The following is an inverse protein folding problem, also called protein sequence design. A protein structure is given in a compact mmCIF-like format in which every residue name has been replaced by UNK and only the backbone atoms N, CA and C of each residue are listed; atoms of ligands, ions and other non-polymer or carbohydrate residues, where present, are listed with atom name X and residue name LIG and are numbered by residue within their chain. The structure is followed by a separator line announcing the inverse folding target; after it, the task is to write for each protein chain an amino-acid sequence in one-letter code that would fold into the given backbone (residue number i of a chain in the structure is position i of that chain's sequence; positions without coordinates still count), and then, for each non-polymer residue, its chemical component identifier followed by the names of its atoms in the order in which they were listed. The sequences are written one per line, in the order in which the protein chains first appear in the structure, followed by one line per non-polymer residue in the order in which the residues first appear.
data_IF_633154763985
#
_entry.id   IF_633154763985
#
_cell.length_a   1.000
_cell.length_b   1.000
_cell.length_c   1.000
_cell.angle_alpha   90.00
_cell.angle_beta   90.00
_cell.angle_gamma   90.00
#
_symmetry.space_group_name_H-M   'P 1'
#
loop_
_entity.id
_entity.type
_entity.pdbx_description
1 polymer ?
#
# COMPACT_ATOMS: atom_id res chain seq x y z
N UNK A 1 15.13 -15.96 6.21
CA UNK A 1 15.62 -14.01 5.45
C UNK A 1 14.95 -13.49 6.85
N UNK A 2 15.76 -12.75 7.09
CA UNK A 2 14.91 -11.48 8.23
C UNK A 2 14.52 -10.54 7.62
N UNK A 3 12.78 -10.29 8.71
CA UNK A 3 11.74 -9.31 7.95
C UNK A 3 12.12 -8.01 9.16
N UNK A 4 12.16 -6.78 8.37
CA UNK A 4 12.57 -5.78 8.96
C UNK A 4 10.96 -4.94 8.97
N UNK A 5 10.42 -4.57 9.87
CA UNK A 5 8.74 -4.40 9.73
C UNK A 5 9.02 -3.12 10.66
N UNK A 6 8.18 -1.80 10.14
CA UNK A 6 8.71 -0.20 10.97
C UNK A 6 7.18 -0.57 12.17
N UNK A 7 6.22 -0.73 11.45
CA UNK A 7 5.19 -1.39 12.76
C UNK A 7 4.15 -2.10 11.98
N UNK A 8 3.04 -2.75 13.61
CA UNK A 8 2.27 -3.47 13.21
C UNK A 8 0.72 -2.79 13.72
N UNK A 9 -0.32 -2.69 13.08
CA UNK A 9 -1.05 -2.42 13.85
C UNK A 9 -2.73 -2.85 13.26
N UNK A 10 -3.74 -3.07 14.23
CA UNK A 10 -4.92 -3.68 13.80
C UNK A 10 -6.16 -2.38 13.12
N UNK A 11 -6.60 -2.15 11.80
CA UNK A 11 -7.56 -0.75 11.98
C UNK A 11 -8.41 -1.28 10.76
N UNK A 12 -9.02 -0.28 10.14
CA UNK A 12 -9.78 -0.46 8.88
C UNK A 12 -9.17 0.26 7.74
N UNK A 13 -8.93 -0.65 6.69
CA UNK A 13 -8.20 -0.02 5.42
C UNK A 13 -9.09 1.23 4.97
N UNK A 14 -8.31 2.11 4.91
CA UNK A 14 -8.69 3.66 4.53
C UNK A 14 -8.93 4.05 3.19
N UNK A 15 -8.25 3.32 2.15
CA UNK A 15 -8.17 3.45 0.89
C UNK A 15 -8.43 2.14 -0.42
N UNK A 16 -9.00 2.50 -0.96
CA UNK A 16 -8.97 1.88 -2.12
C UNK A 16 -10.26 0.89 -2.25
N UNK A 17 -10.58 0.08 -2.99
CA UNK A 17 -11.48 -0.89 -3.44
C UNK A 17 -12.11 -1.23 -1.72
N UNK A 18 -11.25 -1.67 -0.74
CA UNK A 18 -11.01 -2.34 0.28
C UNK A 18 -11.69 -0.80 1.15
N UNK A 19 -11.72 0.03 1.06
CA UNK A 19 -12.32 1.10 1.83
C UNK A 19 -13.00 0.42 3.16
N UNK A 20 -12.60 0.66 4.75
CA UNK A 20 -13.74 0.22 5.47
C UNK A 20 -13.81 -0.66 5.96
N UNK A 21 -12.87 -1.96 5.23
CA UNK A 21 -12.82 -3.44 5.65
C UNK A 21 -11.66 -3.63 6.56
N UNK A 22 -11.83 -4.50 8.08
CA UNK A 22 -10.83 -4.37 9.08
C UNK A 22 -9.50 -4.82 8.24
N UNK A 23 -8.47 -4.63 8.89
CA UNK A 23 -7.13 -5.47 8.37
C UNK A 23 -6.01 -5.46 9.40
N UNK A 24 -5.40 -5.91 9.96
CA UNK A 24 -3.90 -5.77 10.03
C UNK A 24 -3.03 -5.18 9.29
N UNK A 25 -2.60 -4.13 9.53
CA UNK A 25 -1.26 -3.47 8.73
C UNK A 25 -0.11 -3.82 8.98
N UNK A 26 0.79 -4.82 8.30
CA UNK A 26 2.26 -5.02 8.31
C UNK A 26 3.22 -3.98 7.39
N UNK A 27 3.32 -2.88 8.19
CA UNK A 27 4.18 -2.05 7.11
C UNK A 27 5.59 -1.78 7.35
N UNK A 28 6.24 -3.01 6.30
CA UNK A 28 8.08 -2.95 6.07
C UNK A 28 8.59 -1.91 6.18
N UNK A 29 9.68 -1.93 6.67
CA UNK A 29 10.86 -1.07 6.74
C UNK A 29 11.27 -0.39 5.16
N UNK A 30 11.60 0.37 4.71
CA UNK A 30 12.59 1.05 3.74
C UNK A 30 11.90 0.95 1.95
N UNK A 31 12.23 1.37 1.00
CA UNK A 31 11.59 1.74 -0.32
C UNK A 31 12.29 1.81 -0.85
N UNK A 32 12.65 1.44 -2.32
CA UNK A 32 13.49 1.66 -3.42
C UNK A 32 13.28 3.22 -4.37
N UNK A 33 12.09 3.81 -3.76
CA UNK A 33 12.15 5.21 -4.82
C UNK A 33 12.44 6.43 -3.80
N UNK A 34 12.33 5.95 -2.48
CA UNK A 34 12.84 7.14 -1.77
C UNK A 34 13.48 6.61 -0.38
N UNK A 35 14.67 7.32 0.18
CA UNK A 35 15.74 6.88 1.48
C UNK A 35 14.78 6.44 2.77
N UNK A 36 13.46 7.92 2.85
CA UNK A 36 13.09 7.86 4.26
C UNK A 36 13.07 8.80 4.42
N UNK A 37 14.39 9.87 4.23
CA UNK A 37 15.23 10.82 5.05
C UNK A 37 14.42 11.96 4.39
N UNK A 38 14.56 13.10 4.99
CA UNK A 38 14.00 14.20 4.53
C UNK A 38 15.09 15.10 3.37
N UNK A 39 16.26 14.84 3.65
CA UNK A 39 17.72 15.52 2.84
C UNK A 39 17.59 15.07 1.26
N UNK A 40 16.75 13.93 1.11
CA UNK A 40 16.78 13.16 0.36
C UNK A 40 15.92 13.59 -0.90
N UNK A 41 14.49 13.98 -0.19
CA UNK A 41 13.21 14.31 -0.85
C UNK A 41 13.29 14.69 -2.30
N UNK A 42 13.67 15.29 -2.21
CA UNK A 42 13.76 16.66 -2.84
C UNK A 42 14.47 15.59 -4.14
N UNK A 43 15.25 14.97 -4.48
CA UNK A 43 15.56 14.06 -5.25
C UNK A 43 15.66 12.79 -5.62
N UNK A 44 14.47 12.54 -5.14
CA UNK A 44 13.99 10.56 -4.84
C UNK A 44 13.19 10.68 -5.78
N UNK A 45 12.89 9.34 -6.40
CA UNK A 45 11.94 9.00 -7.32
C UNK A 45 10.55 9.51 -7.19
N UNK A 46 10.13 9.32 -5.76
CA UNK A 46 8.86 9.38 -5.24
C UNK A 46 9.25 10.58 -3.97
N UNK A 47 8.76 11.70 -4.53
CA UNK A 47 8.93 12.85 -3.61
C UNK A 47 7.73 13.78 -2.45
N UNK A 48 6.49 12.54 -2.57
CA UNK A 48 5.43 13.25 -1.61
C UNK A 48 4.92 11.81 -0.81
N UNK A 49 5.50 11.46 -0.46
CA UNK A 49 5.21 10.08 0.89
C UNK A 49 4.84 10.94 1.71
N UNK A 50 3.80 10.04 2.34
CA UNK A 50 3.46 10.72 3.45
C UNK A 50 3.83 9.94 4.90
N UNK A 51 4.52 8.68 4.48
CA UNK A 51 4.50 7.97 5.22
C UNK A 51 5.54 7.61 6.20
N UNK A 52 6.35 7.18 7.61
CA UNK A 52 7.62 7.04 7.84
C UNK A 52 7.54 5.66 7.70
N UNK A 53 8.24 5.38 7.20
CA UNK A 53 8.42 3.65 7.29
C UNK A 53 10.52 3.81 7.67
N UNK A 54 11.11 4.71 8.06
CA UNK A 54 12.52 4.78 8.48
C UNK A 54 12.86 3.65 9.66
N UNK A 55 13.31 2.96 10.02
CA UNK A 55 13.73 1.77 11.11
C UNK A 55 13.10 0.98 11.34
N UNK A 56 12.93 0.86 12.69
CA UNK A 56 11.89 -1.06 13.10
C UNK A 56 11.50 -0.66 14.77
N UNK A 57 11.11 0.99 14.81
CA UNK A 57 10.35 1.43 15.95
C UNK A 57 9.09 2.12 16.18
N UNK A 58 8.40 1.63 15.24
CA UNK A 58 6.97 2.06 15.32
C UNK A 58 6.41 1.06 16.65
N UNK A 59 4.81 0.82 16.58
CA UNK A 59 4.15 0.18 17.22
C UNK A 59 4.14 -1.23 16.90
N UNK A 60 4.76 -2.32 17.61
CA UNK A 60 5.01 -3.49 17.17
C UNK A 60 5.83 -4.20 16.16
N UNK A 61 6.74 -3.03 15.59
CA UNK A 61 7.92 -2.56 15.16
C UNK A 61 8.71 -3.67 15.47
N UNK A 62 10.05 -4.46 14.78
CA UNK A 62 11.07 -5.34 14.98
C UNK A 62 11.70 -5.75 13.70
N UNK A 63 12.67 -6.56 13.90
CA UNK A 63 13.54 -7.50 13.27
C UNK A 63 12.43 -8.96 13.43
N UNK A 64 12.07 -9.46 12.33
CA UNK A 64 11.41 -11.13 12.40
C UNK A 64 12.54 -12.30 11.54
N UNK A 65 13.25 -12.86 12.61
CA UNK A 65 13.77 -13.99 11.87
C UNK A 65 13.31 -14.84 11.28
N UNK A 66 11.98 -15.34 11.17
CA UNK A 66 11.53 -16.10 10.43
C UNK A 66 9.68 -15.68 10.12
N UNK A 67 9.32 -16.33 8.85
CA UNK A 67 8.31 -16.20 8.49
C UNK A 67 7.10 -16.14 9.17
N UNK A 68 6.64 -17.67 10.21
CA UNK A 68 6.43 -17.89 10.81
C UNK A 68 5.87 -17.09 12.17
N UNK A 69 7.12 -16.62 12.54
CA UNK A 69 7.31 -15.49 13.71
C UNK A 69 6.72 -14.28 13.59
N UNK A 70 6.58 -13.60 12.46
CA UNK A 70 6.06 -12.56 11.93
C UNK A 70 4.33 -12.98 11.08
N UNK A 71 4.29 -13.90 10.99
CA UNK A 71 2.61 -14.60 11.10
C UNK A 71 1.79 -14.69 11.83
N UNK A 72 2.67 -15.41 13.07
CA UNK A 72 1.90 -14.93 14.27
C UNK A 72 1.88 -13.71 15.66
N UNK A 73 2.97 -12.93 14.92
CA UNK A 73 2.86 -11.60 15.60
C UNK A 73 1.72 -10.68 14.91
N UNK A 74 1.45 -10.79 13.98
CA UNK A 74 0.67 -9.78 12.85
C UNK A 74 -1.20 -10.90 13.44
N UNK A 75 -1.08 -12.09 13.59
CA UNK A 75 -2.42 -12.67 14.21
C UNK A 75 -2.66 -12.56 15.08
N UNK A 76 -1.84 -11.93 16.13
CA UNK A 76 -2.25 -11.82 17.21
C UNK A 76 -2.86 -10.75 17.44
N UNK A 77 -2.76 -9.45 16.44
CA UNK A 77 -3.48 -8.39 16.83
C UNK A 77 -4.86 -8.57 15.61
N UNK A 78 -5.27 -9.24 14.98
CA UNK A 78 -6.71 -9.69 14.47
C UNK A 78 -7.87 -9.83 16.17
N UNK A 79 -8.22 -9.04 16.12
CA UNK A 79 -9.66 -8.67 16.84
C UNK A 79 -10.82 -9.15 16.38
N UNK A 80 -10.88 -8.85 15.14
CA UNK A 80 -12.06 -9.63 14.32
C UNK A 80 -12.59 -10.88 15.04
N UNK A 81 -14.55 -11.00 15.87
CA UNK A 81 -14.93 -12.06 15.70
C UNK A 81 -15.85 -12.21 14.71
N UNK A 82 -15.38 -13.30 13.75
CA UNK A 82 -15.77 -13.59 12.06
C UNK A 82 -15.53 -12.97 11.57
N UNK A 83 -15.56 -13.55 10.17
CA UNK A 83 -14.51 -13.04 8.88
C UNK A 83 -13.62 -13.56 8.96
N UNK A 84 -12.46 -13.41 7.55
CA UNK A 84 -11.67 -13.93 7.09
C UNK A 84 -10.62 -12.95 7.90
N UNK A 85 -9.96 -13.46 8.39
CA UNK A 85 -8.43 -12.52 8.71
C UNK A 85 -8.31 -11.46 7.37
N UNK A 86 -7.63 -10.43 7.55
CA UNK A 86 -7.00 -9.63 6.51
C UNK A 86 -5.81 -9.12 6.88
N UNK A 87 -5.01 -9.26 6.17
CA UNK A 87 -3.16 -8.61 6.38
C UNK A 87 -2.90 -7.92 5.03
N UNK A 88 -2.81 -6.22 5.04
CA UNK A 88 -2.34 -5.67 4.65
C UNK A 88 -0.87 -5.38 4.27
N UNK A 89 0.13 -6.45 3.92
CA UNK A 89 1.46 -6.06 3.27
C UNK A 89 1.85 -4.72 2.48
N UNK A 90 2.46 -3.65 3.21
CA UNK A 90 2.35 -2.41 3.25
C UNK A 90 4.25 -1.51 3.72
N UNK A 91 4.38 -0.40 3.22
CA UNK A 91 5.43 0.40 3.84
C UNK A 91 7.09 -0.10 3.31
N UNK A 92 7.94 0.44 3.68
CA UNK A 92 8.14 1.74 2.02
C UNK A 92 7.41 0.59 0.95
N UNK A 93 8.54 0.44 0.00
CA UNK A 93 7.89 -0.88 -0.85
C UNK A 93 7.85 -2.01 -0.11
N UNK A 94 6.80 -2.94 -0.14
CA UNK A 94 6.90 -4.36 0.91
C UNK A 94 7.34 -5.34 -0.01
N UNK A 95 7.36 -5.34 -1.53
CA UNK A 95 7.78 -6.41 -2.52
C UNK A 95 9.49 -6.22 -2.47
N UNK A 96 10.18 -5.64 -1.53
CA UNK A 96 11.85 -5.90 -1.67
C UNK A 96 11.79 -6.85 -0.10
N UNK A 97 10.51 -7.17 0.52
CA UNK A 97 11.13 -8.19 1.98
C UNK A 97 10.00 -9.26 2.01
N UNK A 98 8.81 -8.88 0.84
CA UNK A 98 7.49 -9.88 1.14
C UNK A 98 7.67 -11.27 0.11
N UNK A 99 8.31 -12.05 0.50
CA UNK A 99 8.53 -13.54 -0.15
C UNK A 99 7.21 -14.45 -0.06
N UNK A 100 7.47 -15.46 -0.88
CA UNK A 100 6.64 -16.63 -1.01
C UNK A 100 6.35 -17.21 0.41
N UNK A 101 7.24 -17.65 1.64
CA UNK A 101 7.39 -18.22 2.67
C UNK A 101 6.64 -17.75 3.55
N UNK A 102 6.69 -15.82 3.90
CA UNK A 102 5.90 -15.20 4.39
C UNK A 102 4.42 -14.89 4.17
N UNK A 103 4.00 -15.24 2.45
CA UNK A 103 2.52 -15.11 2.13
C UNK A 103 2.07 -16.54 2.47
N UNK A 104 2.93 -17.72 2.71
CA UNK A 104 2.24 -18.48 3.12
C UNK A 104 1.86 -18.84 4.52
N UNK A 105 2.85 -18.32 5.05
CA UNK A 105 2.50 -18.16 6.86
C UNK A 105 1.52 -17.43 7.01
N UNK A 106 1.40 -15.86 6.49
CA UNK A 106 -0.05 -15.38 6.86
C UNK A 106 -1.28 -16.10 6.07
N UNK A 107 -1.09 -16.98 4.94
CA UNK A 107 -2.59 -17.77 5.00
C UNK A 107 -2.48 -18.86 5.69
N UNK A 108 -1.31 -19.62 6.09
CA UNK A 108 -1.76 -20.73 7.20
C UNK A 108 -2.36 -19.97 8.19
N UNK A 109 -1.66 -19.05 9.00
CA UNK A 109 -2.77 -18.34 10.60
C UNK A 109 -4.38 -17.89 9.95
N UNK A 110 -5.03 -18.33 8.83
CA UNK A 110 -6.19 -17.98 8.11
C UNK A 110 -6.03 -16.73 7.13
N UNK A 111 -5.22 -15.92 6.95
CA UNK A 111 -5.02 -14.54 6.08
C UNK A 111 -5.64 -14.51 4.51
N UNK A 112 -6.07 -13.62 4.16
CA UNK A 112 -6.60 -13.34 3.05
C UNK A 112 -4.94 -11.98 3.18
N UNK A 113 -3.99 -12.20 2.27
CA UNK A 113 -3.00 -11.57 1.78
C UNK A 113 -3.45 -10.01 1.16
N UNK A 114 -3.03 -9.36 1.02
CA UNK A 114 -3.06 -7.62 0.64
C UNK A 114 -1.44 -6.89 0.58
N UNK A 115 -1.35 -6.88 -0.82
CA UNK A 115 -0.23 -6.03 -1.11
C UNK A 115 -0.35 -4.29 -1.43
N UNK A 116 0.16 -3.97 -0.78
CA UNK A 116 0.04 -2.24 -1.55
C UNK A 116 1.69 -1.51 -1.75
N UNK A 117 1.69 -1.79 -3.15
CA UNK A 117 3.12 -1.89 -3.88
C UNK A 117 3.32 -1.03 -5.00
N UNK A 118 4.28 0.20 -5.18
CA UNK A 118 4.62 0.88 -6.16
C UNK A 118 4.74 0.61 -7.49
N UNK A 119 4.57 -0.70 -7.58
CA UNK A 119 4.80 -1.76 -8.82
C UNK A 119 6.06 -1.79 -9.56
N UNK A 120 7.19 -1.40 -8.86
CA UNK A 120 8.38 -1.00 -9.82
C UNK A 120 9.22 -2.82 -9.23
N UNK A 121 8.15 -3.70 -8.65
CA UNK A 121 8.49 -4.82 -8.80
C UNK A 121 7.38 -6.29 -9.28
N UNK A 122 7.92 -7.08 -9.33
CA UNK A 122 6.43 -7.97 -9.14
C UNK A 122 5.92 -8.40 -8.42
N UNK A 123 4.68 -8.35 -8.36
CA UNK A 123 3.63 -8.88 -7.53
C UNK A 123 3.94 -10.72 -7.37
N UNK A 124 4.25 -11.25 -6.38
CA UNK A 124 4.02 -12.30 -6.28
C UNK A 124 2.42 -13.56 -6.78
N UNK A 125 2.31 -14.19 -7.31
CA UNK A 125 0.95 -15.00 -7.76
C UNK A 125 -0.03 -15.35 -6.49
N UNK A 126 0.83 -15.46 -5.46
CA UNK A 126 0.16 -16.61 -4.41
C UNK A 126 -0.54 -15.45 -3.69
N UNK A 127 -0.64 -13.80 -3.96
CA UNK A 127 -1.11 -12.80 -3.00
C UNK A 127 -2.75 -12.94 -3.28
N UNK A 128 -3.46 -12.66 -2.47
CA UNK A 128 -4.72 -12.48 -2.33
C UNK A 128 -5.82 -11.20 -3.48
N UNK A 129 -4.65 -10.16 -3.35
CA UNK A 129 -5.26 -9.04 -3.50
C UNK A 129 -3.59 -7.68 -3.55
N UNK A 130 -3.72 -7.68 -5.08
CA UNK A 130 -2.75 -6.48 -5.71
C UNK A 130 -3.20 -5.04 -6.01
N UNK A 131 -3.08 -4.63 -4.55
CA UNK A 131 -3.17 -2.72 -4.42
C UNK A 131 -1.77 -2.04 -5.55
N UNK A 132 -1.91 -1.82 -6.58
CA UNK A 132 -0.56 -0.93 -7.11
C UNK A 132 -0.94 0.64 -7.50
N UNK A 133 0.31 1.12 -7.19
CA UNK A 133 -0.03 2.71 -6.66
C UNK A 133 1.65 3.40 -7.14
N UNK A 134 1.17 3.60 -9.07
CA UNK A 134 2.66 4.04 -9.77
C UNK A 134 3.10 5.25 -9.05
N UNK A 135 4.24 5.03 -9.17
CA UNK A 135 4.71 6.44 -9.03
C UNK A 135 6.08 7.21 -9.80
N UNK A 136 6.39 6.22 -11.03
CA UNK A 136 7.38 6.26 -11.97
C UNK A 136 7.01 5.64 -13.42
N UNK A 137 6.65 6.35 -14.41
CA UNK A 137 6.33 5.65 -15.53
C UNK A 137 7.39 4.73 -15.90
N UNK A 138 8.49 5.09 -16.18
CA UNK A 138 9.80 4.29 -16.62
C UNK A 138 10.15 2.94 -15.82
N UNK A 139 9.89 3.30 -14.69
CA UNK A 139 9.92 1.79 -14.05
C UNK A 139 8.45 1.17 -12.97
N UNK A 140 7.82 1.06 -14.07
CA UNK A 140 6.21 0.73 -13.74
C UNK A 140 6.33 -0.92 -14.63
N UNK A 141 6.76 -1.77 -14.12
CA UNK A 141 6.55 -3.38 -14.20
C UNK A 141 5.40 -4.26 -14.05
N UNK A 142 4.98 -3.98 -12.69
CA UNK A 142 3.48 -4.36 -12.63
C UNK A 142 2.30 -3.98 -13.77
N UNK A 143 1.97 -4.29 -14.14
CA UNK A 143 0.92 -3.76 -15.79
C UNK A 143 -0.14 -4.30 -15.15
N UNK A 144 -0.32 -5.58 -14.39
CA UNK A 144 -1.63 -6.17 -14.06
C UNK A 144 -1.49 -6.23 -13.02
N UNK A 145 -3.19 -6.60 -12.10
CA UNK A 145 -3.60 -6.93 -11.12
C UNK A 145 -4.88 -6.37 -10.45
N UNK A 146 -5.08 -6.39 -9.32
CA UNK A 146 -6.67 -6.05 -8.65
C UNK A 146 -7.14 -4.51 -8.85
N UNK A 147 -5.84 -3.84 -8.25
CA UNK A 147 -6.48 -2.42 -8.56
C UNK A 147 -5.43 -1.72 -8.61
N UNK A 148 -5.39 -0.76 -9.60
CA UNK A 148 -4.64 0.32 -9.83
C UNK A 148 -4.86 1.86 -9.17
N UNK A 149 -4.75 2.23 -8.14
CA UNK A 149 -4.56 3.48 -7.26
C UNK A 149 -3.91 4.27 -7.74
N UNK A 150 -4.10 5.16 -8.49
CA UNK A 150 -3.13 6.39 -8.84
C UNK A 150 -3.26 7.32 -7.73
N UNK A 151 -2.14 8.18 -7.15
CA UNK A 151 -2.34 9.26 -6.76
C UNK A 151 -2.39 10.39 -7.44
N UNK A 152 -2.90 11.61 -7.22
CA UNK A 152 -3.31 12.41 -8.11
C UNK A 152 -3.62 13.50 -7.76
N UNK A 153 -2.92 14.80 -8.62
CA UNK A 153 -2.67 14.97 -9.62
C UNK A 153 -1.02 14.39 -9.43
N UNK A 154 0.07 14.04 -10.24
CA UNK A 154 1.16 13.70 -10.49
C UNK A 154 1.95 14.27 -11.96
N UNK A 155 3.04 15.11 -11.31
CA UNK A 155 3.92 15.10 -12.93
C UNK A 155 4.30 13.62 -13.51
N UNK A 156 4.85 12.96 -13.06
CA UNK A 156 5.73 11.71 -14.05
C UNK A 156 4.37 10.58 -14.49
N UNK A 157 2.86 11.15 -14.05
CA UNK A 157 2.54 9.83 -14.33
C UNK A 157 0.79 10.47 -14.14
N UNK A 158 -0.03 10.74 -15.93
CA UNK A 158 -0.98 11.08 -15.72
C UNK A 158 -2.59 9.60 -15.69
N UNK A 159 -3.22 9.51 -15.62
CA UNK A 159 -4.11 8.33 -15.54
C UNK A 159 -4.56 8.14 -17.25
N UNK A 160 -4.58 8.70 -17.90
CA UNK A 160 -4.12 8.26 -19.91
C UNK A 160 -3.69 7.53 -19.62
N UNK A 161 -2.15 7.48 -19.23
CA UNK A 161 -0.22 6.52 -19.53
C UNK A 161 -0.54 4.95 -18.77
N UNK A 162 -2.14 4.91 -17.57
CA UNK A 162 -2.11 3.61 -17.28
C UNK A 162 -3.93 3.15 -16.85
N UNK A 163 -4.54 4.25 -18.07
CA UNK A 163 -5.36 3.38 -18.10
C UNK A 163 -6.07 2.49 -18.73
N UNK A 164 -5.22 2.00 -19.74
CA UNK A 164 -5.14 0.50 -20.67
C UNK A 164 -4.30 -0.90 -20.15
N UNK A 165 -3.96 -0.41 -18.71
CA UNK A 165 -3.39 -1.88 -18.45
C UNK A 165 -4.35 -2.66 -17.50
N UNK A 166 -4.25 -4.04 -17.34
CA UNK A 166 -4.88 -4.72 -17.02
C UNK A 166 -5.38 -5.24 -15.54
N UNK A 167 -5.93 -4.42 -14.93
CA UNK A 167 -6.56 -4.08 -13.36
C UNK A 167 -8.03 -4.36 -13.48
N UNK A 168 -8.58 -4.62 -12.70
CA UNK A 168 -9.69 -4.78 -12.64
C UNK A 168 -10.39 -3.75 -11.73
N UNK A 169 -10.15 -2.91 -10.93
CA UNK A 169 -10.37 -1.48 -10.46
C UNK A 169 -9.61 -0.40 -10.72
N UNK A 170 -9.84 0.87 -11.47
CA UNK A 170 -8.83 2.21 -11.52
C UNK A 170 -9.46 3.21 -10.05
N UNK A 171 -8.89 3.57 -9.83
CA UNK A 171 -8.91 4.58 -8.51
C UNK A 171 -8.30 5.76 -9.27
N UNK A 172 -8.64 7.10 -8.34
CA UNK A 172 -7.93 8.56 -8.38
C UNK A 172 -7.91 8.39 -7.13
N UNK A 173 -6.68 8.13 -6.13
CA UNK A 173 -6.25 8.89 -5.02
C UNK A 173 -6.05 10.89 -4.71
N UNK A 174 -6.69 11.73 -3.93
CA UNK A 174 -6.10 12.89 -4.03
C UNK A 174 -4.76 12.75 -3.39
N UNK A 175 -3.73 13.38 -3.93
CA UNK A 175 -2.36 14.05 -3.28
C UNK A 175 -2.64 14.48 -2.21
N UNK A 176 -2.54 14.21 -0.64
CA UNK A 176 -2.31 14.66 0.13
C UNK A 176 -1.27 15.97 0.26
N UNK A 177 -1.40 17.20 0.12
CA UNK A 177 -0.24 18.05 0.18
C UNK A 177 -0.61 19.62 0.78
N UNK A 178 0.50 19.54 2.11
CA UNK A 178 0.51 20.41 3.04
C UNK A 178 -0.04 22.07 2.09
N UNK A 179 -1.36 22.27 2.41
CA UNK A 179 -1.86 23.74 1.63
C UNK A 179 -2.39 23.78 0.53
N UNK A 180 -2.51 22.82 -0.39
CA UNK A 180 -3.45 22.30 -1.48
C UNK A 180 -4.68 21.43 -0.80
N UNK A 181 -6.13 21.65 -1.88
CA UNK A 181 -6.92 20.09 -1.54
C UNK A 181 -6.96 19.77 -2.61
N UNK A 182 -6.46 18.57 -3.32
CA UNK A 182 -6.76 17.97 -4.96
C UNK A 182 -8.11 17.20 -5.05
N UNK A 183 -9.20 17.02 -4.07
CA UNK A 183 -10.09 16.28 -4.15
C UNK A 183 -11.01 16.86 -5.03
N UNK A 184 -11.21 18.06 -5.24
CA UNK A 184 -11.68 18.69 -6.61
C UNK A 184 -11.21 18.27 -7.49
N UNK A 185 -10.20 18.13 -7.89
CA UNK A 185 -9.74 17.70 -9.25
C UNK A 185 -10.11 16.14 -9.36
N UNK A 186 -9.40 15.64 -8.62
CA UNK A 186 -9.83 14.37 -8.52
C UNK A 186 -11.66 13.69 -8.59
N UNK A 187 -11.89 14.14 -8.47
CA UNK A 187 -13.88 14.38 -8.53
C UNK A 187 -14.13 15.00 -9.75
N UNK A 188 -13.19 16.21 -10.42
CA UNK A 188 -13.76 16.28 -11.49
C UNK A 188 -13.48 15.34 -12.47
N UNK A 189 -12.38 14.82 -12.46
CA UNK A 189 -11.57 14.12 -13.53
C UNK A 189 -12.55 12.66 -13.31
N UNK A 190 -12.90 11.80 -12.33
CA UNK A 190 -13.69 10.42 -12.35
C UNK A 190 -15.16 10.96 -13.00
N UNK A 191 -15.65 12.46 -13.10
CA UNK A 191 -16.92 12.29 -13.41
C UNK A 191 -16.68 12.45 -14.82
N UNK A 192 -15.75 13.22 -15.29
CA UNK A 192 -15.92 13.11 -16.94
C UNK A 192 -15.30 11.47 -17.63
N UNK A 193 -14.47 10.85 -16.64
CA UNK A 193 -14.04 9.80 -17.49
C UNK A 193 -14.40 8.08 -16.19
N UNK A 194 -15.51 7.97 -16.46
CA UNK A 194 -16.27 6.91 -15.58
C UNK A 194 -15.48 5.65 -15.18
N UNK A 195 -14.72 5.20 -16.30
CA UNK A 195 -13.93 4.10 -15.74
C UNK A 195 -12.77 3.96 -14.23
N UNK A 196 -12.54 5.32 -13.79
CA UNK A 196 -12.06 5.95 -12.79
C UNK A 196 -12.98 6.07 -11.39
N UNK A 197 -12.77 5.45 -10.33
CA UNK A 197 -13.30 5.78 -8.74
C UNK A 197 -12.54 6.91 -8.20
N UNK A 198 -12.84 7.17 -7.20
CA UNK A 198 -12.40 7.95 -6.08
C UNK A 198 -12.16 7.35 -5.28
N UNK A 199 -10.55 7.32 -5.04
CA UNK A 199 -10.08 6.89 -3.77
C UNK A 199 -10.25 7.67 -2.68
N UNK A 200 -10.56 7.93 -1.79
CA UNK A 200 -10.37 8.55 -0.48
C UNK A 200 -8.89 8.17 0.77
N UNK A 201 -8.72 9.09 1.32
CA UNK A 201 -7.66 8.53 2.16
C UNK A 201 -8.53 8.60 3.86
N UNK A 202 -9.52 8.13 4.02
CA UNK A 202 -10.67 7.88 4.68
C UNK A 202 -10.42 7.93 6.31
N UNK A 203 -9.25 6.78 6.19
CA UNK A 203 -8.47 7.13 8.12
C UNK A 203 -8.40 8.19 8.74
N UNK A 204 -7.60 9.50 7.53
CA UNK A 204 -7.19 11.03 7.85
C UNK A 204 -8.19 11.32 8.45
N UNK A 205 -9.78 11.21 7.77
CA UNK A 205 -11.09 11.60 8.14
C UNK A 205 -11.45 11.22 9.55
N UNK A 206 -11.01 10.06 9.70
CA UNK A 206 -11.64 9.41 10.32
C UNK A 206 -10.91 9.43 11.74
N UNK A 207 -9.76 9.82 11.51
CA UNK A 207 -8.65 9.86 12.75
C UNK A 207 -8.29 8.22 13.18
N UNK A 208 -8.39 7.45 12.23
CA UNK A 208 -8.28 6.14 12.88
C UNK A 208 -6.91 5.81 12.31
N UNK A 209 -5.61 5.22 13.21
CA UNK A 209 -4.22 4.46 12.11
C UNK A 209 -4.71 3.53 11.00
#
# INVERSE_FOLDING_TARGET
MTYSVKEIFYSLQGEGHHTGRPAVFCRFAGCNFWSGREKDRARADCSFCDTDFLGTNGQNGGKFTSPEGLAEAVRALWQGRGGKPYVICTGGEPLMQLDLPLIRAFQEQGFEVAVESNGSLPCPLELDWTCISPKRLDKFIQTSGDELKLVFPQDAIRPEDVAHMDFRHFYLQPLDEAGADHTKAAVDYCLNHPQWCLSLQSHKILGID
#
